data_IF_569318085705
#
_entry.id   IF_569318085705
#
_cell.length_a   1.000
_cell.length_b   1.000
_cell.length_c   1.000
_cell.angle_alpha   90.00
_cell.angle_beta   90.00
_cell.angle_gamma   90.00
#
_symmetry.space_group_name_H-M   'P 1'
#
loop_
_entity.id
_entity.type
_entity.pdbx_description
1 polymer ?
#
# COMPACT_ATOMS: atom_id res chain seq x y z
N UNK A 1 -4.60 -5.27 -32.48
CA UNK A 1 -5.35 -4.93 -30.79
C UNK A 1 -4.59 -4.71 -29.83
N UNK A 2 -4.09 -3.72 -30.11
CA UNK A 2 -3.61 -3.04 -28.77
C UNK A 2 -4.57 -2.69 -27.97
N UNK A 3 -4.40 -3.27 -26.79
CA UNK A 3 -4.73 -3.19 -25.04
C UNK A 3 -4.35 -1.83 -24.87
N UNK A 4 -5.03 -0.49 -24.47
CA UNK A 4 -4.59 0.60 -24.17
C UNK A 4 -4.04 0.41 -22.56
N UNK A 5 -3.20 -0.21 -22.14
CA UNK A 5 -2.94 -0.53 -20.81
C UNK A 5 -2.35 0.94 -20.34
N UNK A 6 -3.28 2.11 -20.58
CA UNK A 6 -2.96 2.94 -19.74
C UNK A 6 -4.46 3.94 -19.57
N UNK A 7 -5.01 3.15 -18.77
CA UNK A 7 -5.90 3.87 -17.64
C UNK A 7 -5.68 4.67 -16.49
N UNK A 8 -5.51 5.50 -16.35
CA UNK A 8 -5.05 7.11 -15.59
C UNK A 8 -4.68 6.10 -14.03
N UNK A 9 -3.27 5.56 -13.25
CA UNK A 9 -3.22 5.12 -12.44
C UNK A 9 -2.62 6.05 -11.79
N UNK A 10 -3.24 6.54 -10.74
CA UNK A 10 -2.02 7.54 -9.84
C UNK A 10 -1.83 7.10 -8.62
N UNK A 11 -0.07 7.66 -8.30
CA UNK A 11 0.34 7.03 -7.61
C UNK A 11 0.18 7.44 -6.06
N UNK A 12 -0.80 7.15 -4.98
CA UNK A 12 -1.19 7.77 -4.08
C UNK A 12 0.06 7.66 -3.20
N UNK A 13 0.45 6.66 -2.61
CA UNK A 13 1.86 6.43 -1.41
C UNK A 13 2.74 5.34 -1.95
N UNK A 14 3.78 4.97 -1.02
CA UNK A 14 4.82 3.94 -1.33
C UNK A 14 4.77 3.85 0.44
N UNK A 15 4.49 2.44 0.64
CA UNK A 15 4.55 1.76 1.53
C UNK A 15 5.18 0.42 1.50
N UNK A 16 5.85 -0.38 2.36
CA UNK A 16 6.09 -1.79 2.74
C UNK A 16 5.63 -2.57 2.62
N UNK A 17 5.29 -3.70 2.29
CA UNK A 17 4.47 -5.16 1.96
C UNK A 17 5.25 -6.28 1.90
N UNK A 18 4.61 -7.66 2.44
CA UNK A 18 5.26 -8.68 2.47
C UNK A 18 5.11 -9.48 1.21
N UNK A 19 6.10 -10.30 0.84
CA UNK A 19 5.58 -11.23 0.30
C UNK A 19 4.76 -12.39 -0.13
N UNK A 20 3.74 -12.45 -0.21
CA UNK A 20 2.41 -13.55 -0.06
C UNK A 20 3.18 -14.95 0.18
N UNK A 21 4.10 -15.26 -0.40
CA UNK A 21 5.16 -16.49 -0.81
C UNK A 21 5.89 -16.29 0.41
N UNK A 22 7.50 -15.77 0.08
CA UNK A 22 8.71 -15.79 1.07
C UNK A 22 8.31 -15.27 1.80
N UNK A 23 7.43 -14.19 2.66
CA UNK A 23 7.15 -13.41 3.74
C UNK A 23 8.42 -12.05 4.10
N UNK A 24 9.11 -12.27 2.61
CA UNK A 24 10.44 -10.68 2.55
C UNK A 24 9.52 -9.61 2.72
N UNK A 25 10.28 -8.36 3.46
CA UNK A 25 9.29 -7.13 3.42
C UNK A 25 10.60 -6.64 1.98
N UNK A 26 9.14 -5.98 1.22
CA UNK A 26 9.34 -5.69 -0.24
C UNK A 26 8.68 -3.98 -0.66
N UNK A 27 9.21 -3.74 -1.05
CA UNK A 27 9.15 -1.57 -1.31
C UNK A 27 7.82 -2.55 -2.43
N UNK A 28 6.26 -1.34 -1.72
CA UNK A 28 5.02 -1.51 -2.15
C UNK A 28 4.65 -0.60 -2.58
N UNK A 29 3.71 0.03 -3.46
CA UNK A 29 2.81 0.85 -4.31
C UNK A 29 1.55 1.27 -4.15
N UNK A 30 1.03 2.02 -3.68
CA UNK A 30 -0.69 1.96 -2.96
C UNK A 30 -1.24 3.27 -4.08
N UNK A 31 -1.68 2.29 -5.20
CA UNK A 31 -1.99 3.13 -6.54
C UNK A 31 -3.73 3.30 -6.86
N UNK A 32 -4.41 4.72 -7.14
CA UNK A 32 -5.34 4.57 -7.23
C UNK A 32 -5.97 4.12 -8.87
N UNK A 33 -7.09 3.43 -9.19
CA UNK A 33 -7.45 3.08 -10.48
C UNK A 33 -8.68 2.68 -10.18
N UNK A 34 -9.90 3.62 -10.92
CA UNK A 34 -11.24 3.38 -11.76
C UNK A 34 -11.99 3.50 -9.92
N UNK A 35 -11.17 4.59 -9.83
CA UNK A 35 -11.73 4.68 -7.68
C UNK A 35 -11.94 3.96 -6.92
N UNK A 36 -10.79 2.77 -7.38
CA UNK A 36 -10.48 1.60 -6.48
C UNK A 36 -8.79 2.13 -5.88
N UNK A 37 -8.05 1.61 -5.02
CA UNK A 37 -7.45 1.42 -4.50
C UNK A 37 -6.49 0.16 -4.75
N UNK A 38 -5.36 0.02 -5.09
CA UNK A 38 -4.59 -0.85 -5.33
C UNK A 38 -3.32 -0.86 -4.51
N UNK A 39 -2.76 -1.98 -4.20
CA UNK A 39 -1.71 -2.17 -3.65
C UNK A 39 -0.67 -3.26 -3.99
N UNK A 40 0.58 -2.68 -4.64
CA UNK A 40 1.31 -3.31 -5.99
C UNK A 40 2.66 -3.58 -5.28
N UNK A 41 3.52 -4.61 -5.39
CA UNK A 41 4.88 -5.04 -5.43
C UNK A 41 5.51 -5.93 -6.26
N UNK A 42 6.41 -5.76 -6.28
CA UNK A 42 7.43 -7.07 -6.90
C UNK A 42 8.90 -7.59 -6.14
N UNK A 43 7.98 -9.33 -6.15
CA UNK A 43 9.22 -9.85 -5.61
C UNK A 43 10.41 -10.60 -6.40
N UNK A 44 11.73 -10.44 -5.96
CA UNK A 44 12.56 -10.73 -6.91
C UNK A 44 12.36 -12.53 -7.06
N UNK A 45 12.04 -13.21 -6.42
CA UNK A 45 11.72 -14.02 -6.25
C UNK A 45 10.17 -15.14 -7.07
N UNK A 46 9.38 -14.03 -6.54
CA UNK A 46 8.25 -14.64 -6.95
C UNK A 46 7.33 -13.78 -7.85
N UNK A 47 7.79 -12.47 -8.43
CA UNK A 47 7.07 -11.48 -9.30
C UNK A 47 6.06 -10.76 -9.17
N UNK A 48 5.86 -10.21 -9.84
CA UNK A 48 4.56 -9.18 -9.76
C UNK A 48 3.22 -9.77 -8.98
N UNK A 49 2.70 -9.01 -8.36
CA UNK A 49 1.64 -8.94 -7.38
C UNK A 49 0.84 -7.51 -7.36
N UNK A 50 -0.48 -7.52 -7.71
CA UNK A 50 -1.13 -6.57 -7.13
C UNK A 50 -2.69 -6.71 -6.81
N UNK A 51 -3.07 -6.55 -5.81
CA UNK A 51 -3.97 -6.70 -4.84
C UNK A 51 -4.95 -6.01 -4.53
N UNK A 52 -6.18 -5.58 -4.66
CA UNK A 52 -7.36 -4.36 -4.51
C UNK A 52 -7.43 -4.55 -2.82
N UNK A 53 -6.64 -2.92 -2.58
CA UNK A 53 -6.70 -2.94 -1.33
C UNK A 53 -7.89 -2.39 -0.52
N UNK A 54 -8.28 -0.97 -1.41
CA UNK A 54 -9.73 -0.95 -0.64
C UNK A 54 -10.25 -0.75 -1.88
N UNK A 55 -11.92 -0.55 -2.27
CA UNK A 55 -13.09 -0.61 -3.26
C UNK A 55 -13.82 0.76 -3.38
N UNK A 56 -12.97 1.69 -2.75
CA UNK A 56 -13.41 2.95 -2.73
C UNK A 56 -12.44 3.99 -2.43
N UNK A 57 -11.61 5.06 -3.45
CA UNK A 57 -11.06 6.05 -3.08
C UNK A 57 -11.02 7.15 -2.42
N UNK A 58 -12.11 7.37 -2.08
CA UNK A 58 -12.41 8.30 -1.32
C UNK A 58 -12.62 8.22 0.58
N UNK A 59 -13.11 6.74 0.32
CA UNK A 59 -12.91 6.20 1.62
C UNK A 59 -11.24 5.86 2.16
N UNK A 60 -10.68 5.65 1.53
CA UNK A 60 -9.01 5.56 1.43
C UNK A 60 -8.30 6.92 2.07
N UNK A 61 -8.74 7.92 1.06
CA UNK A 61 -8.36 9.40 1.64
C UNK A 61 -8.96 9.96 2.53
N UNK A 62 -10.52 9.76 2.85
CA UNK A 62 -10.63 9.88 3.99
C UNK A 62 -9.70 9.48 5.45
N UNK A 63 -9.43 7.89 5.10
CA UNK A 63 -8.65 7.47 6.71
C UNK A 63 -7.28 7.75 6.72
N UNK A 64 -6.78 8.54 5.36
CA UNK A 64 -5.31 8.78 5.39
C UNK A 64 -5.34 9.90 6.05
N UNK A 65 -6.17 11.06 6.39
CA UNK A 65 -6.39 11.93 7.15
C UNK A 65 -6.33 11.70 8.87
N UNK A 66 -6.16 10.92 9.07
CA UNK A 66 -6.59 10.48 10.47
C UNK A 66 -4.64 9.54 10.78
N UNK A 67 -4.23 9.34 9.90
CA UNK A 67 -2.75 7.86 10.14
C UNK A 67 -1.92 9.01 10.71
N UNK A 68 -2.09 10.03 11.83
CA UNK A 68 -1.23 10.29 12.58
C UNK A 68 -0.56 9.76 13.83
N UNK A 69 0.85 9.73 13.54
CA UNK A 69 1.20 9.00 14.86
C UNK A 69 1.56 9.81 15.64
N UNK A 70 1.01 9.97 17.04
CA UNK A 70 0.81 10.73 18.01
C UNK A 70 2.03 10.33 18.64
N UNK A 71 2.65 11.26 19.74
CA UNK A 71 3.81 11.86 20.46
C UNK A 71 3.79 10.15 20.98
N UNK A 72 3.43 8.84 21.34
CA UNK A 72 3.25 7.79 22.20
C UNK A 72 2.73 8.27 23.76
N UNK A 73 3.39 7.11 24.69
CA UNK A 73 3.28 7.16 25.90
C UNK A 73 4.66 7.81 26.91
N UNK A 74 4.19 8.40 27.56
CA UNK A 74 5.72 8.64 28.48
C UNK A 74 6.06 7.20 29.32
N UNK A 75 5.09 6.64 29.52
CA UNK A 75 5.83 5.44 30.29
C UNK A 75 5.16 3.85 29.73
N UNK A 76 5.79 3.79 28.19
CA UNK A 76 5.25 2.28 27.46
C UNK A 76 6.10 1.00 28.53
N UNK A 77 5.20 -0.06 28.53
CA UNK A 77 5.71 -1.39 28.84
C UNK A 77 6.92 -1.87 28.59
N UNK A 78 7.20 -1.50 27.15
CA UNK A 78 8.29 -2.10 26.13
C UNK A 78 9.45 -0.61 26.02
N UNK A 79 10.33 -0.97 26.28
CA UNK A 79 11.61 -0.01 25.93
C UNK A 79 11.78 -0.67 24.61
N UNK A 80 12.46 0.34 23.53
CA UNK A 80 12.70 -0.22 22.33
C UNK A 80 14.03 0.06 22.80
N UNK A 81 15.14 -0.61 22.48
CA UNK A 81 16.88 -0.36 22.41
C UNK A 81 17.16 0.31 20.88
#
# INVERSE_FOLDING_TARGET
MEIPIGGDSILLKKTKSLCPVCKKILDAEITEKDGKVYIERTCPDHGFFSYLYWEDSDAWRRYEAFGIKGNGVTNPQVVKE
#
